data_IF_714901395605
#
_entry.id   IF_714901395605
#
_cell.length_a   1.000
_cell.length_b   1.000
_cell.length_c   1.000
_cell.angle_alpha   90.00
_cell.angle_beta   90.00
_cell.angle_gamma   90.00
#
_symmetry.space_group_name_H-M   'P 1'
#
loop_
_entity.id
_entity.type
_entity.pdbx_description
1 polymer ?
#
# COMPACT_ATOMS: atom_id res chain seq x y z
N UNK A 1 -23.73 6.31 12.18
CA UNK A 1 -22.53 6.36 12.32
C UNK A 1 -21.89 5.48 11.39
N UNK A 2 -21.29 6.04 10.06
CA UNK A 2 -21.11 4.53 9.25
C UNK A 2 -19.19 4.03 10.25
N UNK A 3 -19.10 2.88 9.57
CA UNK A 3 -18.11 2.02 9.94
C UNK A 3 -16.49 2.71 9.40
N UNK A 4 -16.99 3.46 8.22
CA UNK A 4 -15.92 4.10 7.60
C UNK A 4 -15.49 5.29 8.12
N UNK A 5 -16.83 5.95 8.94
CA UNK A 5 -16.08 7.33 9.85
C UNK A 5 -15.32 7.19 10.45
N UNK A 6 -15.46 6.46 11.41
CA UNK A 6 -14.77 5.54 12.55
C UNK A 6 -13.21 5.09 12.19
N UNK A 7 -13.14 4.72 11.38
CA UNK A 7 -12.58 4.04 10.32
C UNK A 7 -11.02 5.07 10.00
N UNK A 8 -12.18 5.81 9.24
CA UNK A 8 -11.21 7.03 8.80
C UNK A 8 -10.22 7.76 10.30
N UNK A 9 -11.24 8.22 11.53
CA UNK A 9 -10.59 8.65 12.63
C UNK A 9 -9.33 8.13 13.16
N UNK A 10 -9.76 6.91 13.33
CA UNK A 10 -8.37 5.91 12.87
C UNK A 10 -7.14 6.40 12.18
N UNK A 11 -7.69 6.07 11.16
CA UNK A 11 -6.67 6.51 10.44
C UNK A 11 -6.18 7.57 10.85
N UNK A 12 -6.75 9.35 11.10
CA UNK A 12 -5.99 9.95 11.31
C UNK A 12 -5.15 10.48 12.52
N UNK A 13 -5.66 9.82 13.20
CA UNK A 13 -5.38 10.04 14.87
C UNK A 13 -4.13 8.74 14.93
N UNK A 14 -3.79 7.94 14.10
CA UNK A 14 -2.62 6.62 14.50
C UNK A 14 -2.14 6.58 13.26
N UNK A 15 -2.77 6.38 12.28
CA UNK A 15 -1.99 5.95 11.08
C UNK A 15 -1.26 7.22 10.55
N UNK A 16 -1.88 8.27 10.04
CA UNK A 16 -1.40 9.24 9.32
C UNK A 16 -0.10 9.82 9.84
N UNK A 17 0.37 9.92 10.96
CA UNK A 17 1.64 10.19 10.95
C UNK A 17 2.91 9.31 10.35
N UNK A 18 2.72 8.41 9.92
CA UNK A 18 3.30 7.17 8.97
C UNK A 18 3.30 6.82 7.99
N UNK A 19 1.63 6.58 7.49
CA UNK A 19 1.29 6.48 6.29
C UNK A 19 0.65 7.37 5.67
N UNK A 20 1.54 7.37 4.79
CA UNK A 20 0.27 8.30 3.33
C UNK A 20 -0.90 7.25 2.91
N UNK A 21 -1.34 8.41 2.81
CA UNK A 21 -2.51 7.33 1.50
C UNK A 21 -3.21 8.69 -0.03
N UNK A 22 -1.45 8.28 -0.68
CA UNK A 22 -1.92 9.04 -1.62
C UNK A 22 -2.81 9.39 -2.91
N UNK A 23 -3.60 8.24 -3.03
CA UNK A 23 -4.79 8.22 -4.10
C UNK A 23 -5.74 8.55 -3.35
N UNK A 24 -6.31 9.14 -1.94
CA UNK A 24 -7.56 9.47 -1.55
C UNK A 24 -7.37 10.95 -1.49
N UNK A 25 -8.50 11.82 -1.82
CA UNK A 25 -8.96 13.34 -1.64
C UNK A 25 -9.90 13.44 -0.92
N UNK A 26 -9.90 15.00 0.21
CA UNK A 26 -10.74 15.04 1.01
C UNK A 26 -12.68 14.88 0.10
N UNK A 27 -12.42 15.56 -0.87
CA UNK A 27 -13.69 14.96 -1.98
C UNK A 27 -14.53 13.51 -1.73
N UNK A 28 -13.41 12.56 -1.78
CA UNK A 28 -14.24 11.22 -1.77
C UNK A 28 -14.47 10.02 -0.20
N UNK A 29 -14.55 11.43 0.37
CA UNK A 29 -14.64 11.04 1.95
C UNK A 29 -16.46 11.67 1.70
N UNK A 30 -17.21 12.94 1.10
CA UNK A 30 -18.43 13.42 0.86
C UNK A 30 -19.48 12.45 0.22
N UNK A 31 -20.43 11.87 1.00
CA UNK A 31 -21.83 11.48 1.15
C UNK A 31 -20.97 9.80 1.40
N UNK A 32 -19.68 9.82 1.39
CA UNK A 32 -19.52 8.68 2.02
C UNK A 32 -19.16 8.07 3.75
N UNK A 33 -18.37 8.76 4.35
CA UNK A 33 -18.15 9.30 5.65
C UNK A 33 -18.85 10.89 6.57
N UNK A 34 -18.52 11.59 5.75
CA UNK A 34 -18.77 12.69 6.24
C UNK A 34 -20.00 13.50 4.84
N UNK A 35 -20.32 14.72 5.47
CA UNK A 35 -21.00 16.11 4.65
C UNK A 35 -20.23 16.44 3.88
N UNK A 36 -21.19 17.48 2.97
CA UNK A 36 -19.69 18.53 2.04
C UNK A 36 -19.38 19.07 3.03
N UNK A 37 -20.12 20.50 4.20
CA UNK A 37 -19.26 20.85 4.95
C UNK A 37 -18.31 20.62 6.37
N UNK A 38 -18.63 19.10 6.90
CA UNK A 38 -17.91 18.45 7.99
C UNK A 38 -16.68 18.52 6.74
N UNK A 39 -16.56 17.87 5.85
CA UNK A 39 -15.27 17.59 4.52
C UNK A 39 -14.50 18.54 4.53
N UNK A 40 -15.08 20.27 4.14
CA UNK A 40 -14.58 21.10 3.95
C UNK A 40 -13.85 21.70 5.22
N UNK A 41 -14.68 21.85 6.34
CA UNK A 41 -14.43 21.82 7.25
C UNK A 41 -13.06 21.94 7.96
N UNK A 42 -12.90 19.87 7.37
CA UNK A 42 -11.86 19.02 7.78
C UNK A 42 -10.29 19.37 7.16
N UNK A 43 -10.66 19.85 5.54
CA UNK A 43 -9.91 20.00 4.79
C UNK A 43 -9.23 21.50 5.02
N UNK A 44 -9.73 22.07 5.57
CA UNK A 44 -9.33 24.36 5.79
C UNK A 44 -8.65 23.56 6.96
N UNK A 45 -8.59 22.80 7.99
CA UNK A 45 -7.99 22.60 8.98
C UNK A 45 -5.97 22.07 8.52
N UNK A 46 -5.65 21.63 7.45
CA UNK A 46 -4.63 21.62 6.99
C UNK A 46 -3.74 22.60 5.91
N UNK A 47 -2.69 23.25 6.48
CA UNK A 47 -2.03 23.72 5.11
C UNK A 47 -1.25 23.24 4.36
N UNK A 48 -1.96 23.62 2.81
CA UNK A 48 -1.53 22.87 1.70
C UNK A 48 -0.23 24.25 1.28
N UNK A 49 0.56 23.80 0.74
CA UNK A 49 1.88 24.49 0.09
C UNK A 49 1.09 24.82 -1.23
N UNK A 50 0.81 26.17 -2.33
CA UNK A 50 0.43 25.78 -3.46
C UNK A 50 1.38 26.75 -4.14
N UNK A 51 1.03 26.75 -5.70
CA UNK A 51 2.11 27.13 -6.58
C UNK A 51 2.76 28.62 -6.41
N UNK A 52 3.39 29.42 -7.16
CA UNK A 52 4.00 30.11 -7.29
C UNK A 52 2.92 31.63 -7.69
N UNK A 53 2.99 31.93 -6.68
CA UNK A 53 2.22 33.37 -6.78
C UNK A 53 2.71 34.23 -8.41
N UNK A 54 2.40 35.20 -8.45
CA UNK A 54 3.10 36.63 -9.67
C UNK A 54 4.49 37.15 -8.80
N UNK A 55 4.56 36.88 -7.92
CA UNK A 55 6.41 37.16 -7.91
C UNK A 55 7.25 35.79 -7.82
N UNK A 56 6.61 34.58 -8.23
CA UNK A 56 7.76 33.42 -8.45
C UNK A 56 7.64 32.86 -6.83
N UNK A 57 6.97 32.98 -5.78
CA UNK A 57 7.21 32.50 -4.54
C UNK A 57 5.84 31.19 -3.87
N UNK A 58 6.44 30.30 -3.78
CA UNK A 58 5.50 29.70 -3.15
C UNK A 58 4.51 30.53 -1.55
N UNK A 59 3.32 29.46 -1.77
CA UNK A 59 2.22 30.43 -0.99
C UNK A 59 1.54 28.98 -0.34
N UNK A 60 1.14 29.01 1.06
CA UNK A 60 0.45 28.05 2.06
C UNK A 60 -0.97 28.79 1.70
N UNK A 61 -1.94 27.57 1.75
CA UNK A 61 -3.13 28.13 1.73
C UNK A 61 -4.02 27.27 2.65
N UNK A 62 -5.19 27.53 3.32
CA UNK A 62 -6.13 26.33 3.74
C UNK A 62 -6.66 25.44 2.60
N UNK A 63 -6.56 24.14 3.02
CA UNK A 63 -6.68 22.84 2.11
C UNK A 63 -8.14 22.40 1.41
N UNK A 64 -8.76 22.40 0.49
CA UNK A 64 -10.10 22.34 -0.47
C UNK A 64 -10.50 20.90 -0.42
N UNK A 65 -11.15 20.73 -1.09
CA UNK A 65 -11.90 19.01 -0.67
C UNK A 65 -10.83 18.39 -2.35
N UNK A 66 -10.33 18.83 -3.31
CA UNK A 66 -10.15 18.17 -4.05
C UNK A 66 -8.10 18.07 -3.68
N UNK A 67 -8.30 18.60 -2.60
CA UNK A 67 -6.76 18.32 -1.99
C UNK A 67 -6.53 16.71 -1.55
N UNK A 68 -5.16 16.20 -1.80
CA UNK A 68 -4.68 14.66 -1.32
C UNK A 68 -5.07 15.30 0.63
N UNK A 69 -4.92 13.48 1.06
CA UNK A 69 -4.25 13.11 2.37
C UNK A 69 -2.77 14.26 2.55
N UNK A 70 -2.63 14.62 3.37
CA UNK A 70 -1.23 15.03 4.36
C UNK A 70 -0.07 14.05 3.65
N UNK A 71 0.96 14.11 2.95
CA UNK A 71 2.20 12.73 3.21
C UNK A 71 2.68 13.23 4.68
N UNK A 72 3.19 12.34 5.30
CA UNK A 72 3.45 12.22 6.69
C UNK A 72 5.59 12.43 6.42
N UNK A 73 5.97 12.43 5.62
CA UNK A 73 7.29 12.35 5.04
C UNK A 73 7.53 13.61 3.56
N UNK A 74 8.54 14.13 3.59
CA UNK A 74 8.51 14.51 1.78
C UNK A 74 9.60 13.71 0.97
N UNK A 75 9.97 12.66 1.40
CA UNK A 75 10.58 11.41 0.43
C UNK A 75 10.88 10.19 1.10
N UNK A 76 11.07 9.42 0.64
CA UNK A 76 11.34 7.68 1.28
C UNK A 76 12.42 7.97 2.23
N UNK A 77 13.67 8.72 1.75
CA UNK A 77 14.76 8.81 2.70
C UNK A 77 14.21 9.65 3.94
N UNK A 78 13.89 10.37 4.18
CA UNK A 78 13.35 10.81 5.18
C UNK A 78 12.47 9.50 6.33
N UNK A 79 11.38 9.39 5.27
CA UNK A 79 10.53 8.20 6.30
C UNK A 79 11.17 6.69 6.51
N UNK A 80 12.12 6.43 6.17
CA UNK A 80 12.75 5.54 6.48
C UNK A 80 13.98 6.04 7.50
N UNK A 81 14.52 7.49 7.42
CA UNK A 81 15.14 7.84 8.53
C UNK A 81 14.28 7.76 9.91
N UNK A 82 13.50 8.37 10.30
CA UNK A 82 12.24 8.25 10.90
C UNK A 82 11.19 6.87 11.30
N UNK A 83 12.03 5.98 10.37
CA UNK A 83 11.45 4.23 11.15
C UNK A 83 12.42 3.81 10.97
N UNK A 84 13.50 3.64 11.91
CA UNK A 84 14.41 2.75 11.89
C UNK A 84 15.00 1.86 10.14
N UNK A 85 14.97 2.43 9.21
CA UNK A 85 15.50 2.10 8.14
C UNK A 85 14.61 1.64 7.56
N UNK A 86 13.20 0.90 7.96
CA UNK A 86 11.65 0.32 7.58
C UNK A 86 11.20 1.77 7.11
N UNK A 87 10.41 1.53 5.63
CA UNK A 87 9.54 1.91 4.82
C UNK A 87 8.64 1.52 4.75
N UNK A 88 7.66 2.65 5.31
CA UNK A 88 5.83 2.49 5.90
C UNK A 88 5.29 2.53 4.31
N UNK A 89 4.51 1.25 4.01
CA UNK A 89 3.65 1.72 3.05
C UNK A 89 2.76 2.41 2.56
N UNK A 90 2.58 3.16 1.45
CA UNK A 90 1.23 4.00 1.37
C UNK A 90 -0.07 2.74 1.26
N UNK A 91 -1.54 3.25 2.16
CA UNK A 91 -2.76 2.82 2.84
C UNK A 91 -3.71 2.21 1.62
N UNK A 92 -3.66 3.39 0.57
CA UNK A 92 -4.56 3.46 -0.49
C UNK A 92 -5.35 1.95 -1.15
N UNK A 93 -4.26 1.47 -1.36
CA UNK A 93 -4.32 0.04 -1.82
C UNK A 93 -4.19 -1.86 -1.16
N UNK A 94 -3.95 -1.03 0.04
CA UNK A 94 -3.03 -1.85 1.14
C UNK A 94 -4.12 -2.94 1.33
N UNK A 95 -5.40 -2.95 0.99
CA UNK A 95 -6.28 -4.31 1.30
C UNK A 95 -6.68 -5.25 -0.33
N UNK A 96 -6.10 -4.82 -1.09
CA UNK A 96 -5.82 -4.92 -2.94
C UNK A 96 -5.15 -5.92 -2.69
N UNK A 97 -3.78 -5.26 -2.46
CA UNK A 97 -2.21 -5.57 -2.41
C UNK A 97 -1.86 -6.72 -1.84
N UNK A 98 -2.45 -7.07 0.08
CA UNK A 98 -1.94 -8.00 0.58
C UNK A 98 -3.14 -9.19 0.22
N UNK A 99 -4.54 -9.06 -0.04
CA UNK A 99 -4.87 -10.13 -0.95
C UNK A 99 -4.15 -10.88 -2.36
N UNK A 100 -3.83 -10.50 -3.12
CA UNK A 100 -3.41 -10.71 -4.49
C UNK A 100 -1.89 -11.15 -4.23
N UNK A 101 -1.28 -10.49 -2.89
CA UNK A 101 0.20 -11.12 -2.56
C UNK A 101 0.16 -12.55 -1.81
N UNK A 102 -0.96 -12.57 -0.93
CA UNK A 102 -1.49 -13.43 0.00
C UNK A 102 -2.11 -15.09 -1.35
N UNK A 103 -2.33 -14.57 -2.26
CA UNK A 103 -2.71 -15.65 -2.74
C UNK A 103 -1.94 -15.81 -4.00
N UNK A 104 -0.97 -14.83 -4.17
CA UNK A 104 0.19 -15.62 -5.30
C UNK A 104 1.58 -16.45 -4.07
N UNK A 105 1.53 -16.23 -3.02
CA UNK A 105 2.87 -16.88 -2.17
C UNK A 105 1.95 -18.04 -1.96
N UNK A 106 0.95 -18.32 -1.39
CA UNK A 106 -0.11 -19.97 -1.18
C UNK A 106 -0.20 -20.33 -2.48
N UNK A 107 -0.26 -19.53 -4.03
CA UNK A 107 -0.26 -20.33 -5.33
C UNK A 107 1.22 -20.98 -5.44
N UNK A 108 2.53 -20.15 -5.12
CA UNK A 108 3.54 -20.22 -5.28
C UNK A 108 4.08 -21.40 -4.31
N UNK A 109 4.13 -21.43 -3.00
CA UNK A 109 3.95 -22.73 -2.16
C UNK A 109 3.14 -23.72 -2.56
N UNK A 110 2.20 -23.93 -2.88
CA UNK A 110 1.18 -24.92 -3.40
C UNK A 110 1.93 -25.17 -4.94
N UNK A 111 2.61 -25.03 -5.39
CA UNK A 111 3.21 -25.01 -6.70
C UNK A 111 4.69 -25.74 -6.49
N UNK A 112 5.15 -25.03 -5.52
CA UNK A 112 6.91 -25.66 -5.18
C UNK A 112 6.07 -27.24 -4.64
N UNK A 113 4.81 -27.20 -3.19
CA UNK A 113 4.41 -28.83 -2.66
C UNK A 113 4.05 -29.73 -3.61
N UNK A 114 3.76 -29.42 -4.80
CA UNK A 114 3.22 -30.16 -5.85
C UNK A 114 3.92 -30.30 -7.09
N UNK A 115 5.14 -30.01 -6.89
CA UNK A 115 6.31 -29.81 -7.85
C UNK A 115 7.13 -31.22 -6.71
N UNK A 116 7.40 -31.03 -5.63
CA UNK A 116 7.86 -31.44 -4.86
C UNK A 116 7.41 -33.36 -4.63
N UNK A 117 6.31 -33.50 -4.61
CA UNK A 117 5.36 -34.33 -4.41
C UNK A 117 5.00 -34.98 -5.88
N UNK A 118 5.34 -34.41 -6.90
CA UNK A 118 5.38 -34.74 -8.59
C UNK A 118 6.84 -35.53 -8.61
N UNK A 119 8.11 -34.94 -7.89
CA UNK A 119 9.14 -35.35 -8.13
C UNK A 119 9.39 -36.62 -7.12
N UNK A 120 9.02 -36.65 -6.13
CA UNK A 120 9.38 -37.84 -5.38
C UNK A 120 8.36 -39.24 -5.75
N UNK A 121 7.45 -38.68 -6.90
CA UNK A 121 6.53 -39.69 -6.87
C UNK A 121 7.34 -40.53 -8.69
N UNK A 122 8.04 -39.63 -9.01
CA UNK A 122 8.87 -39.90 -10.25
C UNK A 122 9.93 -40.57 -9.79
N UNK A 123 10.59 -40.43 -8.67
CA UNK A 123 12.12 -40.81 -8.36
C UNK A 123 11.47 -42.20 -7.81
N UNK A 124 10.26 -42.47 -7.09
CA UNK A 124 9.91 -43.78 -6.34
C UNK A 124 9.62 -44.68 -7.50
N UNK A 125 8.79 -44.24 -8.52
CA UNK A 125 8.33 -45.19 -9.86
C UNK A 125 9.69 -45.76 -10.35
N UNK A 126 10.83 -45.42 -10.51
CA UNK A 126 12.01 -45.51 -11.25
C UNK A 126 11.80 -45.50 -13.13
N UNK A 127 10.85 -44.54 -13.23
CA UNK A 127 10.77 -43.97 -14.19
C UNK A 127 11.91 -42.75 -15.05
N UNK A 128 12.31 -42.11 -14.01
CA UNK A 128 13.05 -41.06 -13.64
C UNK A 128 14.22 -41.37 -15.36
N UNK A 129 13.63 -40.31 -16.01
CA UNK A 129 14.80 -40.23 -17.57
C UNK A 129 15.38 -38.73 -17.50
N UNK A 130 16.72 -38.72 -17.53
CA UNK A 130 17.57 -37.40 -17.40
C UNK A 130 17.19 -36.01 -17.92
N UNK A 131 16.17 -36.03 -18.86
CA UNK A 131 15.94 -34.76 -19.23
C UNK A 131 14.98 -34.29 -18.56
N UNK A 132 13.68 -35.09 -17.50
CA UNK A 132 13.04 -34.19 -16.66
C UNK A 132 13.11 -33.77 -15.49
N UNK A 133 14.66 -34.45 -14.64
CA UNK A 133 15.17 -33.72 -14.07
C UNK A 133 15.89 -32.43 -13.81
N UNK A 134 16.05 -31.91 -15.31
CA UNK A 134 16.89 -30.88 -15.18
C UNK A 134 16.00 -29.26 -15.00
N UNK A 135 14.88 -29.50 -14.94
CA UNK A 135 13.95 -28.36 -14.48
C UNK A 135 13.50 -28.34 -13.10
N UNK A 136 14.04 -29.45 -12.11
CA UNK A 136 14.12 -29.87 -11.23
C UNK A 136 15.34 -28.40 -10.31
N UNK A 137 16.42 -28.61 -10.61
CA UNK A 137 17.46 -28.61 -10.21
C UNK A 137 17.50 -26.52 -10.86
N UNK A 138 16.92 -25.99 -12.00
CA UNK A 138 16.89 -24.68 -11.60
C UNK A 138 16.20 -23.50 -10.70
N UNK A 139 15.48 -24.54 -9.90
CA UNK A 139 14.37 -23.62 -8.95
C UNK A 139 15.54 -23.82 -7.27
N UNK A 140 16.38 -25.01 -7.21
CA UNK A 140 17.01 -24.92 -6.30
C UNK A 140 18.67 -24.57 -6.27
N UNK A 141 18.67 -23.62 -6.87
CA UNK A 141 20.30 -23.12 -6.42
C UNK A 141 20.18 -21.68 -6.14
N UNK A 142 20.90 -21.01 -5.33
CA UNK A 142 20.31 -19.81 -4.51
C UNK A 142 20.68 -18.67 -5.43
#
# INVERSE_FOLDING_TARGET
MSRIRRGHQVYQQVCASCHSMSLISYRDLVGVAYTEEETKAMAAEIEVVDGPNDEGEMFTRPGKLSDRFPQPYPNEQAARFANGGAYPPDLSLITKVTIAHLFALQWCNLSSQTFNLLCLIHMSSGKARWPELRVCSSYWLP
#
